data_IF_274656207492
#
_entry.id   IF_274656207492
#
_cell.length_a   1.000
_cell.length_b   1.000
_cell.length_c   1.000
_cell.angle_alpha   90.00
_cell.angle_beta   90.00
_cell.angle_gamma   90.00
#
_symmetry.space_group_name_H-M   'P 1'
#
loop_
_entity.id
_entity.type
_entity.pdbx_description
1 polymer ?
#
# COMPACT_ATOMS: atom_id res chain seq x y z
N UNK A 1 14.24 -2.24 -7.13
CA UNK A 1 14.21 -1.06 -6.19
C UNK A 1 13.17 -1.21 -5.20
N UNK A 2 13.77 -0.37 -3.93
CA UNK A 2 12.84 -0.91 -2.69
C UNK A 2 11.46 0.53 -2.58
N UNK A 3 10.73 0.40 -1.85
CA UNK A 3 9.88 1.24 -0.88
C UNK A 3 9.58 1.12 0.03
N UNK A 4 9.46 2.10 1.26
CA UNK A 4 8.96 2.01 2.58
C UNK A 4 7.63 1.77 2.68
N UNK A 5 6.59 0.32 3.09
CA UNK A 5 5.47 1.09 3.65
C UNK A 5 5.25 1.18 4.59
N UNK A 6 4.19 2.22 4.84
CA UNK A 6 3.54 3.27 6.07
C UNK A 6 2.12 2.69 6.14
N UNK A 7 1.99 3.33 7.69
CA UNK A 7 0.27 2.80 7.62
C UNK A 7 -0.64 4.34 7.98
N UNK A 8 -1.61 4.13 7.81
CA UNK A 8 -2.04 5.26 7.64
C UNK A 8 -3.82 5.02 7.70
N UNK A 9 -4.41 6.08 8.49
CA UNK A 9 -5.87 5.17 8.72
C UNK A 9 -5.84 3.84 8.89
N UNK A 10 -5.18 2.84 9.92
CA UNK A 10 -5.08 1.37 9.62
C UNK A 10 -4.97 0.64 8.49
N UNK A 11 -4.52 1.20 7.17
CA UNK A 11 -4.01 0.46 5.78
C UNK A 11 -2.45 0.86 5.87
N UNK A 12 -1.85 -0.20 5.39
CA UNK A 12 -0.31 0.02 4.91
C UNK A 12 -0.97 0.37 3.56
N UNK A 13 0.03 1.35 3.15
CA UNK A 13 -0.42 2.13 2.00
C UNK A 13 1.41 2.66 1.48
N UNK A 14 1.75 2.66 0.23
CA UNK A 14 3.10 2.75 -0.35
C UNK A 14 3.31 3.78 -1.06
N UNK A 15 3.95 4.66 -1.36
CA UNK A 15 4.07 5.55 -2.14
C UNK A 15 4.83 5.39 -3.06
N UNK A 16 4.60 6.37 -4.33
CA UNK A 16 5.41 6.26 -6.00
C UNK A 16 6.25 7.19 -5.45
N UNK A 17 7.77 6.85 -5.59
CA UNK A 17 9.31 7.54 -5.79
C UNK A 17 9.15 8.59 -6.67
N UNK A 18 7.93 8.04 -7.92
CA UNK A 18 8.22 9.55 -9.02
C UNK A 18 6.77 10.62 -8.84
N UNK A 19 5.71 9.80 -8.08
CA UNK A 19 4.49 10.81 -8.10
C UNK A 19 4.29 11.29 -6.28
N UNK A 20 4.68 10.69 -5.74
CA UNK A 20 4.63 10.71 -3.60
C UNK A 20 2.96 10.31 -4.09
N UNK A 21 2.51 10.98 -3.32
CA UNK A 21 1.11 10.45 -2.47
C UNK A 21 0.31 10.13 -3.75
N UNK A 22 0.48 11.03 -4.55
CA UNK A 22 -0.43 10.96 -6.16
C UNK A 22 -0.44 9.90 -6.88
N UNK A 23 0.21 8.61 -6.51
CA UNK A 23 0.72 7.42 -6.82
C UNK A 23 0.75 6.44 -5.65
N UNK A 24 -0.07 7.29 -4.32
CA UNK A 24 -0.08 5.63 -3.27
C UNK A 24 -1.07 4.88 -3.72
N UNK A 25 -0.66 3.85 -3.23
CA UNK A 25 -1.67 2.26 -3.27
C UNK A 25 -1.80 1.63 -2.16
N UNK A 26 -2.59 1.06 -1.57
CA UNK A 26 -2.24 -0.27 -0.76
C UNK A 26 -0.92 -1.31 -0.92
N UNK A 27 -0.34 -1.07 0.23
CA UNK A 27 0.77 -1.94 0.31
C UNK A 27 0.48 -3.69 0.17
N UNK A 28 -0.51 -3.85 0.21
CA UNK A 28 -0.83 -5.08 0.66
C UNK A 28 -1.92 -5.83 -0.81
N UNK A 29 -1.87 -7.02 -1.05
CA UNK A 29 -3.06 -7.45 -2.13
C UNK A 29 -4.38 -7.54 -1.27
N UNK A 30 -5.19 -6.33 -1.79
CA UNK A 30 -6.34 -6.36 -1.52
C UNK A 30 -7.82 -6.92 -2.64
N UNK A 31 -8.51 -7.84 -2.25
CA UNK A 31 -9.08 -8.53 -4.13
C UNK A 31 -10.25 -7.65 -3.58
N UNK A 32 -11.07 -6.77 -2.92
CA UNK A 32 -11.40 -5.82 -3.76
C UNK A 32 -11.39 -4.55 -4.03
N UNK A 33 -10.08 -4.00 -4.01
CA UNK A 33 -9.99 -2.76 -4.70
C UNK A 33 -8.42 -3.68 -5.35
N UNK A 34 -8.30 -4.60 -6.18
CA UNK A 34 -7.00 -5.74 -5.81
C UNK A 34 -5.90 -5.01 -6.86
N UNK A 35 -6.41 -3.69 -7.41
CA UNK A 35 -5.22 -3.15 -8.59
C UNK A 35 -5.04 -2.06 -8.56
N UNK A 36 -5.36 -1.41 -7.22
CA UNK A 36 -4.12 -0.14 -6.49
C UNK A 36 -3.89 -0.61 -5.09
N UNK A 37 -3.44 -2.16 -5.72
CA UNK A 37 -2.56 -2.46 -4.15
C UNK A 37 -1.17 -3.50 -4.80
N UNK A 38 -0.46 -3.41 -4.03
CA UNK A 38 1.07 -4.16 -4.46
C UNK A 38 0.40 -6.02 -4.57
N UNK A 39 1.43 -6.32 -5.76
CA UNK A 39 0.93 -8.01 -5.45
C UNK A 39 1.93 -8.78 -5.63
N UNK A 40 2.13 -9.39 -4.55
CA UNK A 40 3.28 -10.63 -3.96
C UNK A 40 4.24 -9.80 -4.03
N UNK A 41 4.34 -8.95 -3.18
CA UNK A 41 5.33 -7.51 -2.70
C UNK A 41 6.08 -6.83 -3.38
N UNK A 42 5.28 -6.89 -4.93
CA UNK A 42 5.72 -5.92 -5.65
C UNK A 42 4.80 -4.88 -6.25
N UNK A 43 4.80 -3.61 -6.28
CA UNK A 43 4.61 -2.64 -6.61
C UNK A 43 4.78 -1.70 -7.77
N UNK A 44 3.33 -1.57 -8.28
CA UNK A 44 3.79 -0.78 -9.77
C UNK A 44 2.70 0.64 -9.63
N UNK A 45 3.59 1.85 -9.87
CA UNK A 45 2.63 2.97 -9.91
C UNK A 45 1.53 2.92 -10.77
N UNK A 46 -0.07 3.25 -10.63
CA UNK A 46 -0.76 2.96 -11.65
C UNK A 46 -0.73 4.44 -12.01
N UNK A 47 -0.07 5.18 -11.70
CA UNK A 47 -0.46 6.85 -12.29
C UNK A 47 1.04 6.81 -13.32
N UNK A 48 2.30 6.42 -13.20
CA UNK A 48 2.94 6.03 -14.23
C UNK A 48 2.27 4.83 -15.14
N UNK A 49 2.24 4.17 -14.72
CA UNK A 49 1.47 3.53 -15.77
C UNK A 49 -0.05 2.66 -15.66
N UNK A 50 -1.00 3.47 -15.97
CA UNK A 50 -2.06 3.86 -16.04
C UNK A 50 -3.18 2.25 -16.67
N UNK A 51 -2.39 1.63 -17.55
CA UNK A 51 -2.59 0.30 -17.80
C UNK A 51 -2.43 -0.91 -16.56
N UNK A 52 -2.25 -0.46 -15.39
CA UNK A 52 -2.60 -1.41 -14.58
C UNK A 52 -4.01 -1.14 -13.88
N UNK A 53 -4.57 0.16 -14.26
CA UNK A 53 -6.16 -0.22 -13.63
C UNK A 53 -7.42 -0.13 -14.92
N UNK A 54 -6.78 -0.29 -15.96
CA UNK A 54 -7.64 -0.27 -16.87
C UNK A 54 -8.79 -1.63 -16.71
N UNK A 55 -10.09 -1.34 -16.83
CA UNK A 55 -10.89 -1.94 -16.39
C UNK A 55 -12.00 -2.57 -17.70
N UNK A 56 -12.07 -4.02 -17.66
CA UNK A 56 -12.73 -4.26 -18.60
C UNK A 56 -14.16 -5.05 -18.24
N UNK A 57 -14.51 -5.21 -16.75
CA UNK A 57 -16.23 -5.35 -16.55
C UNK A 57 -16.32 -5.81 -14.76
N UNK A 58 -17.14 -6.12 -14.73
CA UNK A 58 -17.13 -6.56 -13.23
C UNK A 58 -17.67 -8.01 -13.38
N UNK A 59 -16.89 -8.77 -11.91
CA UNK A 59 -16.85 -10.35 -12.28
C UNK A 59 -18.42 -10.40 -11.61
N UNK A 60 -18.86 -11.51 -11.43
CA UNK A 60 -20.10 -12.02 -11.02
C UNK A 60 -20.39 -12.12 -9.74
N UNK A 61 -19.20 -11.68 -8.69
CA UNK A 61 -19.18 -11.54 -7.31
C UNK A 61 -18.63 -9.96 -7.04
N UNK A 62 -19.22 -9.27 -8.32
CA UNK A 62 -19.25 -7.79 -7.88
C UNK A 62 -18.07 -7.77 -8.14
N UNK A 63 -16.76 -8.16 -7.91
CA UNK A 63 -15.57 -7.17 -7.68
C UNK A 63 -15.08 -6.58 -9.51
N UNK A 64 -14.58 -6.07 -9.45
CA UNK A 64 -13.67 -5.19 -10.64
C UNK A 64 -13.01 -5.89 -11.10
N UNK A 65 -13.51 -6.54 -12.36
CA UNK A 65 -12.37 -7.27 -14.22
C UNK A 65 -11.72 -6.13 -14.23
N UNK A 66 -10.57 -6.40 -14.99
CA UNK A 66 -9.39 -5.69 -15.03
C UNK A 66 -9.16 -6.05 -16.59
N UNK A 67 -8.38 -5.50 -17.59
CA UNK A 67 -7.99 -5.72 -18.77
C UNK A 67 -6.73 -6.32 -18.69
N UNK A 68 -6.60 -8.33 -18.82
CA UNK A 68 -4.85 -8.43 -18.60
C UNK A 68 -4.27 -8.09 -19.71
N UNK A 69 -4.20 -7.99 -20.66
CA UNK A 69 -3.44 -7.48 -21.67
C UNK A 69 -3.21 -5.99 -21.62
N UNK A 70 -4.05 -4.81 -21.13
CA UNK A 70 -3.07 -3.65 -21.03
C UNK A 70 -2.45 -3.81 -19.28
N UNK A 71 -2.75 -4.70 -18.66
CA UNK A 71 -1.87 -4.83 -17.37
C UNK A 71 -0.55 -5.27 -17.55
N UNK A 72 -0.91 -6.61 -18.42
CA UNK A 72 0.84 -6.83 -19.00
C UNK A 72 1.93 -6.06 -19.65
N UNK A 73 0.92 -5.21 -20.77
CA UNK A 73 1.53 -4.87 -21.66
C UNK A 73 2.30 -3.25 -20.33
N UNK A 74 1.91 -2.87 -19.50
CA UNK A 74 2.08 -1.77 -18.13
C UNK A 74 3.79 -2.34 -17.61
N UNK A 75 2.99 -3.24 -17.00
CA UNK A 75 3.93 -4.48 -16.18
C UNK A 75 5.76 -4.69 -16.98
N UNK A 76 5.49 -5.03 -18.17
CA UNK A 76 6.46 -5.12 -19.02
C UNK A 76 7.43 -3.47 -19.21
N UNK A 77 6.45 -2.61 -19.81
CA UNK A 77 6.75 -1.25 -19.55
C UNK A 77 7.98 -0.84 -18.66
N UNK A 78 7.01 -1.05 -17.20
CA UNK A 78 7.50 -1.33 -15.69
C UNK A 78 8.85 -1.54 -15.23
N UNK A 79 9.16 -2.91 -15.77
CA UNK A 79 10.08 -3.64 -15.67
C UNK A 79 11.24 -3.06 -16.38
N UNK A 80 11.48 -2.74 -17.90
CA UNK A 80 12.06 -2.18 -18.59
C UNK A 80 12.37 -0.98 -18.61
N UNK A 81 11.74 -0.18 -17.65
CA UNK A 81 12.68 0.90 -16.71
C UNK A 81 13.16 0.86 -15.37
N UNK A 82 12.53 -0.35 -14.96
CA UNK A 82 13.07 -1.06 -13.81
C UNK A 82 12.51 -0.12 -12.63
N UNK A 83 11.09 0.10 -13.02
CA UNK A 83 10.12 0.85 -11.87
C UNK A 83 9.03 -0.43 -11.58
N UNK A 84 9.37 -1.35 -11.32
CA UNK A 84 8.96 -2.44 -10.48
C UNK A 84 9.67 -2.27 -8.79
N UNK A 85 8.72 -2.16 -8.00
CA UNK A 85 9.51 -1.32 -6.48
C UNK A 85 8.85 -2.76 -5.56
N UNK A 86 10.21 -2.95 -4.85
CA UNK A 86 9.75 -4.44 -3.71
C UNK A 86 9.19 -3.35 -2.73
N UNK A 87 8.16 -3.99 -1.95
CA UNK A 87 7.46 -3.45 -0.76
C UNK A 87 8.31 -3.78 0.56
N UNK A 88 8.55 -3.30 1.65
CA UNK A 88 9.51 -3.13 2.29
C UNK A 88 8.51 -2.80 3.86
N UNK A 89 7.76 -3.83 4.39
CA UNK A 89 7.56 -3.32 5.71
C UNK A 89 7.82 -3.65 7.00
N UNK A 90 8.12 -2.86 8.23
CA UNK A 90 8.88 -2.73 9.39
C UNK A 90 8.81 -4.42 9.54
N UNK A 91 9.81 -4.60 10.49
CA UNK A 91 9.89 -5.65 10.85
C UNK A 91 9.11 -6.38 11.97
N UNK A 92 8.52 -5.18 12.71
CA UNK A 92 7.45 -5.30 14.38
C UNK A 92 6.45 -4.95 13.78
N UNK A 93 5.88 -5.28 12.48
CA UNK A 93 4.47 -4.84 11.46
C UNK A 93 3.66 -5.46 12.74
N UNK A 94 3.59 -6.21 13.28
CA UNK A 94 1.77 -6.79 13.45
C UNK A 94 2.03 -6.08 15.45
N UNK A 95 3.16 -5.47 15.82
CA UNK A 95 3.13 -4.95 17.34
C UNK A 95 2.45 -3.72 16.75
N UNK A 96 2.64 -2.48 15.66
CA UNK A 96 2.70 -1.50 15.03
C UNK A 96 0.92 -1.66 14.94
N UNK A 97 0.34 -2.60 14.00
CA UNK A 97 -0.83 -2.92 14.09
C UNK A 97 -2.20 -2.97 15.32
N UNK A 98 -1.31 -3.65 15.88
CA UNK A 98 -2.18 -3.78 17.40
C UNK A 98 -1.78 -2.41 18.03
N UNK A 99 -1.15 -1.69 18.40
CA UNK A 99 -0.71 -0.34 19.02
C UNK A 99 -1.29 0.78 18.36
N UNK A 100 -1.80 0.81 16.73
CA UNK A 100 -2.22 2.26 15.95
C UNK A 100 -4.16 1.72 16.32
N UNK A 101 -4.17 0.34 16.14
CA UNK A 101 -5.79 -0.40 16.39
C UNK A 101 -6.92 -0.05 17.28
N UNK A 102 -5.67 0.63 18.55
CA UNK A 102 -6.93 1.10 20.18
C UNK A 102 -6.78 2.52 19.75
N UNK A 103 -6.05 2.92 18.27
CA UNK A 103 -7.03 5.08 18.12
C UNK A 103 -7.65 5.09 17.63
N UNK A 104 -8.69 5.99 17.71
CA UNK A 104 -9.65 6.17 16.59
C UNK A 104 -9.56 5.82 15.37
N UNK A 105 -9.70 5.84 14.14
CA UNK A 105 -9.93 5.54 13.13
C UNK A 105 -8.69 6.75 11.96
N UNK A 106 -9.13 7.60 12.48
CA UNK A 106 -8.07 9.19 11.52
C UNK A 106 -6.90 8.82 12.41
N UNK A 107 -6.41 8.23 13.28
CA UNK A 107 -5.60 8.69 14.34
C UNK A 107 -4.59 7.42 14.32
N UNK A 108 -5.30 5.96 13.33
CA UNK A 108 -4.28 5.02 13.16
C UNK A 108 -3.19 5.12 12.18
N UNK A 109 -1.79 5.86 12.58
CA UNK A 109 -0.83 6.03 11.62
C UNK A 109 0.27 6.13 11.95
N UNK A 110 1.35 5.30 11.33
CA UNK A 110 2.75 4.72 11.63
C UNK A 110 3.61 5.06 10.56
N UNK A 111 4.65 5.84 10.41
CA UNK A 111 5.43 6.26 9.88
C UNK A 111 6.81 5.60 9.50
N UNK A 112 7.42 4.88 8.46
CA UNK A 112 9.58 4.19 8.61
C UNK A 112 9.95 5.64 9.42
N UNK A 113 11.01 4.43 10.52
CA UNK A 113 11.92 5.46 11.50
C UNK A 113 11.40 5.56 12.77
N UNK A 114 9.59 5.82 12.73
CA UNK A 114 8.84 5.37 14.07
C UNK A 114 9.03 4.56 15.06
N UNK A 115 9.64 4.14 16.07
CA UNK A 115 9.84 2.71 16.57
C UNK A 115 8.52 2.64 17.72
N UNK A 116 8.43 1.08 17.58
CA UNK A 116 7.18 0.85 18.37
C UNK A 116 7.19 1.34 19.81
N UNK A 117 8.25 1.51 20.37
CA UNK A 117 8.20 2.10 21.95
C UNK A 117 7.70 4.00 22.35
N UNK A 118 8.30 4.64 21.13
CA UNK A 118 7.67 5.84 21.22
C UNK A 118 6.05 5.85 20.31
N UNK A 119 5.91 4.86 19.96
CA UNK A 119 4.09 4.97 19.61
C UNK A 119 3.83 4.30 20.70
N UNK A 120 4.13 3.51 21.75
CA UNK A 120 3.48 2.76 22.72
C UNK A 120 3.37 3.85 24.05
N UNK A 121 4.44 4.99 24.25
CA UNK A 121 4.74 5.84 24.69
C UNK A 121 3.46 7.18 24.71
N UNK A 122 3.67 7.23 23.04
CA UNK A 122 2.35 8.04 22.83
C UNK A 122 1.09 7.83 23.10
N UNK A 123 0.63 6.50 22.91
CA UNK A 123 -0.28 5.84 23.35
C UNK A 123 -0.71 6.45 24.71
N UNK A 124 0.41 6.05 25.51
CA UNK A 124 0.17 5.68 27.04
C UNK A 124 -0.15 7.61 27.25
N UNK A 125 0.74 8.20 26.95
CA UNK A 125 0.23 9.67 27.14
C UNK A 125 -0.95 10.78 26.67
N UNK A 126 -1.60 10.29 25.65
CA UNK A 126 -2.65 10.16 25.00
C UNK A 126 -4.27 9.54 25.95
N UNK A 127 -3.55 8.54 26.59
CA UNK A 127 -4.52 7.85 27.43
C UNK A 127 -5.38 6.77 26.65
N UNK A 128 -4.75 6.29 25.39
CA UNK A 128 -5.14 5.05 25.27
C UNK A 128 -4.91 3.75 25.51
N UNK A 129 -6.08 3.09 25.30
CA UNK A 129 -5.40 2.24 26.39
C UNK A 129 -5.41 0.43 25.52
#
# INVERSE_FOLDING_TARGET
MEVLAYLNHGRWIVDCPKCGKVGATLAEPNHLVAHYSAENGLFICHKCYPGMIVRSGVNANGSLKFNATMRAVARQKAEKNGEIYRVIFPENRKEIELAVAKRAPDNQNWEPGETIEFLLEENQAYGVK
#
